data_IF_853390161527
#
_entry.id   IF_853390161527
#
_cell.length_a   1.000
_cell.length_b   1.000
_cell.length_c   1.000
_cell.angle_alpha   90.00
_cell.angle_beta   90.00
_cell.angle_gamma   90.00
#
_symmetry.space_group_name_H-M   'P 1'
#
loop_
_entity.id
_entity.type
_entity.pdbx_description
1 polymer ?
#
# COMPACT_ATOMS: atom_id res chain seq x y z
N UNK A 1 -7.62 -11.83 1.80
CA UNK A 1 -6.60 -11.55 1.60
C UNK A 1 -5.65 -10.30 2.52
N UNK A 2 -4.61 -10.39 3.04
CA UNK A 2 -3.93 -9.90 4.23
C UNK A 2 -3.83 -7.83 3.34
N UNK A 3 -3.58 -7.43 4.50
CA UNK A 3 -3.11 -5.42 3.85
C UNK A 3 -1.81 -5.64 3.23
N UNK A 4 -0.85 -6.10 3.51
CA UNK A 4 0.47 -6.82 2.87
C UNK A 4 0.07 -7.18 1.71
N UNK A 5 -0.93 -8.27 1.20
CA UNK A 5 -1.16 -8.77 -0.09
C UNK A 5 -2.06 -7.71 -1.07
N UNK A 6 -2.64 -6.75 -0.49
CA UNK A 6 -3.57 -5.74 -1.20
C UNK A 6 -2.34 -4.62 -1.84
N UNK A 7 -1.38 -4.41 -0.48
CA UNK A 7 -0.57 -3.21 -1.17
C UNK A 7 0.71 -3.69 -2.33
N UNK A 8 0.99 -5.19 -1.96
CA UNK A 8 1.88 -5.64 -2.94
C UNK A 8 1.18 -5.76 -4.44
N UNK A 9 -0.12 -6.21 -4.53
CA UNK A 9 -0.95 -5.90 -5.72
C UNK A 9 -1.11 -4.84 -6.48
N UNK A 10 -1.46 -3.92 -5.67
CA UNK A 10 -1.17 -2.51 -5.68
C UNK A 10 0.07 -2.39 -6.83
N UNK A 11 1.12 -2.02 -5.87
CA UNK A 11 2.41 -1.70 -6.68
C UNK A 11 2.78 -2.87 -7.39
N UNK A 12 2.08 -4.04 -7.82
CA UNK A 12 2.84 -4.83 -8.99
C UNK A 12 1.62 -3.98 -10.32
N UNK A 13 0.58 -3.44 -9.76
CA UNK A 13 0.05 -2.71 -10.96
C UNK A 13 0.27 -1.47 -11.54
N UNK A 14 1.35 -0.98 -10.58
CA UNK A 14 1.82 0.38 -11.25
C UNK A 14 0.75 1.59 -10.67
N UNK A 15 -0.04 0.85 -9.41
CA UNK A 15 -0.80 2.39 -8.80
C UNK A 15 0.49 2.86 -8.16
N UNK A 16 -0.10 4.72 -7.47
CA UNK A 16 0.30 5.02 -6.78
C UNK A 16 -0.29 4.61 -5.18
N UNK A 17 0.84 4.60 -3.98
CA UNK A 17 0.00 4.21 -2.94
C UNK A 17 1.10 5.22 -2.25
N UNK A 18 -0.32 5.80 -1.18
CA UNK A 18 0.36 6.81 -0.61
C UNK A 18 -0.28 6.50 0.72
N UNK A 19 0.94 6.71 2.05
CA UNK A 19 1.17 6.24 3.10
C UNK A 19 1.03 7.77 4.19
N UNK A 20 -0.06 7.69 4.92
CA UNK A 20 -0.33 8.37 6.01
C UNK A 20 -0.28 8.36 7.73
N UNK A 21 0.73 8.45 8.48
CA UNK A 21 0.49 8.25 9.36
C UNK A 21 -0.48 8.72 10.48
N UNK A 22 -1.10 8.50 11.10
CA UNK A 22 -2.27 9.04 11.84
C UNK A 22 -1.94 8.08 12.88
N UNK A 23 -2.87 8.82 14.63
CA UNK A 23 -2.89 8.63 15.73
C UNK A 23 -2.85 7.19 15.95
N UNK A 24 -3.34 6.98 15.28
CA UNK A 24 -4.61 5.23 15.53
C UNK A 24 -4.13 3.89 14.58
N UNK A 25 -2.44 4.59 14.10
CA UNK A 25 -1.69 3.73 12.94
C UNK A 25 -1.52 4.30 11.73
N UNK A 26 -1.73 3.45 11.12
CA UNK A 26 -1.60 4.11 9.43
C UNK A 26 -3.06 3.98 8.49
N UNK A 27 -3.04 4.90 7.51
CA UNK A 27 -3.91 4.88 6.59
C UNK A 27 -3.57 4.90 5.24
N UNK A 28 -4.00 4.16 4.59
CA UNK A 28 -3.35 3.98 3.17
C UNK A 28 -4.13 4.35 1.98
N UNK A 29 -4.24 5.45 0.90
CA UNK A 29 -4.74 5.41 -0.01
C UNK A 29 -3.80 5.06 -1.37
N UNK A 30 -4.66 4.01 -2.16
CA UNK A 30 -4.51 3.16 -3.53
C UNK A 30 -5.00 4.81 -4.67
N UNK A 31 -4.20 4.64 -5.06
CA UNK A 31 -4.68 5.37 -6.74
C UNK A 31 -4.23 4.77 -7.81
N UNK A 32 -5.16 4.40 -8.92
CA UNK A 32 -4.78 3.65 -9.70
C UNK A 32 -5.75 4.44 -11.16
N UNK A 33 -5.08 4.16 -12.82
CA UNK A 33 -5.78 4.10 -13.68
C UNK A 33 -6.20 2.68 -14.31
N UNK A 34 -7.54 2.86 -14.34
CA UNK A 34 -8.77 1.18 -14.56
C UNK A 34 -8.38 1.16 -16.15
N UNK A 35 -8.61 0.10 -16.89
CA UNK A 35 -8.54 -0.10 -18.42
C UNK A 35 -9.36 0.95 -18.93
N UNK A 36 -10.70 1.30 -18.53
CA UNK A 36 -11.17 2.73 -19.43
C UNK A 36 -10.43 4.11 -19.17
N UNK A 37 -9.20 4.15 -18.42
CA UNK A 37 -8.44 5.20 -18.00
C UNK A 37 -8.85 6.22 -17.56
N UNK A 38 -10.34 5.83 -16.59
CA UNK A 38 -10.49 6.52 -15.12
C UNK A 38 -9.45 6.35 -14.02
N UNK A 39 -9.83 7.91 -13.12
CA UNK A 39 -8.65 7.47 -11.85
C UNK A 39 -9.67 6.51 -10.91
N UNK A 40 -9.09 5.68 -10.28
CA UNK A 40 -10.11 5.20 -9.19
C UNK A 40 -9.02 5.23 -7.91
N UNK A 41 -9.65 5.82 -7.13
CA UNK A 41 -8.63 6.05 -5.48
C UNK A 41 -9.94 5.19 -4.54
N UNK A 42 -9.23 4.19 -3.73
CA UNK A 42 -9.93 3.24 -2.75
C UNK A 42 -8.61 3.84 -1.72
N UNK A 43 -9.37 3.43 -0.17
CA UNK A 43 -8.69 3.97 1.12
C UNK A 43 -8.50 2.43 1.73
N UNK A 44 -7.50 1.76 2.22
CA UNK A 44 -7.05 0.84 3.26
C UNK A 44 -7.33 1.38 4.36
N UNK A 45 -8.25 0.77 5.20
CA UNK A 45 -8.31 1.02 6.60
C UNK A 45 -8.36 -0.56 7.72
N UNK A 46 -7.22 -0.50 7.92
CA UNK A 46 -7.36 -2.54 8.43
C UNK A 46 -6.22 -2.13 9.52
N UNK A 47 -6.08 -2.91 10.67
CA UNK A 47 -5.54 -2.66 12.16
C UNK A 47 -4.29 -3.31 12.00
N UNK A 48 -4.02 -4.33 11.44
CA UNK A 48 -2.90 -5.11 10.44
C UNK A 48 -2.39 -4.01 9.55
N UNK A 49 -1.81 -3.02 9.29
CA UNK A 49 -1.52 -2.36 8.72
C UNK A 49 -0.08 -1.68 9.05
N UNK A 50 -0.03 -1.96 10.02
CA UNK A 50 1.19 -1.03 10.67
C UNK A 50 1.89 -2.29 10.61
N UNK A 51 1.82 -3.69 10.95
CA UNK A 51 2.59 -5.31 10.60
C UNK A 51 2.89 -5.32 9.42
N UNK A 52 1.84 -5.10 8.08
CA UNK A 52 2.83 -5.25 6.64
C UNK A 52 3.19 -3.92 6.30
N UNK A 53 3.33 -2.86 6.70
CA UNK A 53 4.48 -1.33 6.25
C UNK A 53 5.56 -1.93 7.15
N UNK A 54 5.61 -2.88 8.37
CA UNK A 54 6.48 -3.08 8.59
C UNK A 54 7.55 -4.07 8.14
N UNK A 55 6.46 -5.29 7.67
CA UNK A 55 7.15 -6.20 6.92
C UNK A 55 7.49 -5.66 5.62
N UNK A 56 7.11 -4.50 4.94
CA UNK A 56 7.62 -4.03 3.59
C UNK A 56 8.83 -3.64 4.01
N UNK A 57 8.89 -2.40 4.60
CA UNK A 57 10.15 -2.00 4.85
C UNK A 57 11.42 -2.92 5.41
N UNK A 58 11.25 -4.11 5.97
CA UNK A 58 12.64 -5.12 5.83
C UNK A 58 12.78 -6.29 4.64
N UNK A 59 11.63 -6.20 3.96
CA UNK A 59 11.88 -6.67 2.57
C UNK A 59 12.72 -5.46 1.52
N UNK A 60 12.23 -4.25 1.85
CA UNK A 60 13.14 -3.42 1.01
C UNK A 60 14.39 -3.13 1.78
N UNK A 61 14.87 -3.19 2.91
CA UNK A 61 16.22 -3.35 3.76
C UNK A 61 16.77 -4.28 2.90
N UNK A 62 16.48 -5.46 3.14
CA UNK A 62 17.01 -6.99 2.63
C UNK A 62 17.12 -6.82 1.43
N UNK A 63 16.72 -6.31 0.37
CA UNK A 63 16.79 -6.21 -1.58
C UNK A 63 17.39 -5.03 -1.86
N UNK A 64 18.19 -3.86 -0.89
CA UNK A 64 18.66 -2.69 -1.18
C UNK A 64 18.21 -1.26 -2.41
N UNK A 65 17.00 -1.48 -2.31
CA UNK A 65 15.99 -0.60 -3.42
C UNK A 65 16.13 0.87 -3.03
N UNK A 66 17.12 1.12 -3.49
CA UNK A 66 17.35 2.67 -3.40
C UNK A 66 16.74 3.65 -4.94
#
# INVERSE_FOLDING_TARGET
MTPLQVLRAALKAGAIVTMYQVPDGYRIEVTEVDADGATVLWEIVDSRLDQAIQQLREYMAEHDVT
#
